data_IF_270134589421
#
_entry.id   IF_270134589421
#
_cell.length_a   1.000
_cell.length_b   1.000
_cell.length_c   1.000
_cell.angle_alpha   90.00
_cell.angle_beta   90.00
_cell.angle_gamma   90.00
#
_symmetry.space_group_name_H-M   'P 1'
#
loop_
_entity.id
_entity.type
_entity.pdbx_description
1 polymer ?
#
# COMPACT_ATOMS: atom_id res chain seq x y z
N UNK A 1 -22.59 -8.95 6.21
CA UNK A 1 -21.85 -9.28 5.20
C UNK A 1 -21.01 -9.28 6.90
N UNK A 2 -19.68 -9.68 6.45
CA UNK A 2 -17.86 -9.57 7.33
C UNK A 2 -16.88 -8.41 6.77
N UNK A 3 -15.59 -8.39 7.73
CA UNK A 3 -14.85 -7.04 6.83
C UNK A 3 -13.58 -7.44 7.37
N UNK A 4 -12.77 -7.50 7.05
CA UNK A 4 -11.22 -7.65 7.12
C UNK A 4 -11.02 -6.48 8.11
N UNK A 5 -10.29 -6.70 9.48
CA UNK A 5 -9.84 -5.53 10.36
C UNK A 5 -8.35 -5.57 10.46
N UNK A 6 -7.74 -4.31 10.08
CA UNK A 6 -6.01 -4.44 10.01
C UNK A 6 -6.28 -3.14 11.15
N UNK A 7 -5.48 -2.96 12.20
CA UNK A 7 -5.24 -2.28 13.44
C UNK A 7 -3.62 -1.82 12.91
N UNK A 8 -3.19 -0.69 12.92
CA UNK A 8 -1.91 -0.40 12.67
C UNK A 8 -1.62 0.68 13.68
N UNK A 9 -0.35 0.23 14.68
CA UNK A 9 0.09 0.84 15.88
C UNK A 9 1.07 2.09 15.25
N UNK A 10 0.70 3.32 15.39
CA UNK A 10 1.11 4.81 14.82
C UNK A 10 1.19 5.73 15.62
N UNK A 11 2.84 6.53 15.35
CA UNK A 11 3.25 7.13 16.53
C UNK A 11 2.59 8.70 16.34
N UNK A 12 2.21 9.10 15.44
CA UNK A 12 1.44 10.74 15.26
C UNK A 12 -0.16 10.61 14.34
N UNK A 13 -1.08 11.14 14.88
CA UNK A 13 -2.13 10.68 13.66
C UNK A 13 -2.48 11.12 12.72
N UNK A 14 -1.92 12.27 13.15
CA UNK A 14 -1.85 13.85 11.70
C UNK A 14 -1.63 13.47 10.76
N UNK A 15 -0.06 13.12 10.81
CA UNK A 15 0.32 12.61 9.52
C UNK A 15 0.03 11.30 8.89
N UNK A 16 -0.48 10.19 9.89
CA UNK A 16 -0.88 9.09 9.54
C UNK A 16 -2.21 9.20 8.85
N UNK A 17 -3.40 10.18 9.44
CA UNK A 17 -4.62 10.23 8.70
C UNK A 17 -4.07 10.98 7.51
N UNK A 18 -3.40 12.12 6.81
CA UNK A 18 -2.97 11.86 5.37
C UNK A 18 -2.35 11.40 4.63
N UNK A 19 -1.79 10.33 5.37
CA UNK A 19 -1.26 9.36 4.51
C UNK A 19 -2.33 8.51 4.07
N UNK A 20 -3.05 7.73 5.15
CA UNK A 20 -4.22 7.22 4.64
C UNK A 20 -5.00 7.61 3.79
N UNK A 21 -5.41 8.76 4.20
CA UNK A 21 -6.75 9.53 2.95
C UNK A 21 -6.06 9.65 1.88
N UNK A 22 -4.79 10.16 1.79
CA UNK A 22 -4.21 10.00 0.39
C UNK A 22 -4.48 8.73 -0.27
N UNK A 23 -3.99 7.02 0.07
CA UNK A 23 -3.92 6.29 -0.10
C UNK A 23 -5.43 5.37 -0.31
N UNK A 24 -6.17 5.52 0.46
CA UNK A 24 -7.73 5.22 0.23
C UNK A 24 -8.38 6.12 -0.57
N UNK A 25 -8.16 6.99 -0.39
CA UNK A 25 -8.90 8.29 -1.05
C UNK A 25 -9.94 9.36 -0.17
N UNK A 26 -10.33 8.79 0.52
CA UNK A 26 -11.04 9.23 1.61
C UNK A 26 -10.97 9.46 2.59
N UNK A 27 -11.65 10.29 3.68
CA UNK A 27 -11.62 10.57 4.95
C UNK A 27 -11.67 9.55 6.03
N UNK A 28 -11.43 9.59 7.00
CA UNK A 28 -11.64 8.67 8.08
C UNK A 28 -13.18 8.77 8.49
N UNK A 29 -14.14 7.74 8.55
CA UNK A 29 -15.05 7.70 9.45
C UNK A 29 -15.52 8.43 10.93
N UNK A 30 -14.15 7.88 11.58
CA UNK A 30 -14.06 8.63 12.79
C UNK A 30 -12.81 9.04 12.76
N UNK A 31 -12.19 10.52 13.64
CA UNK A 31 -11.19 10.76 13.93
C UNK A 31 -11.05 11.74 14.91
N UNK A 32 -10.03 11.30 16.26
CA UNK A 32 -10.47 11.74 17.44
C UNK A 32 -8.48 11.62 17.67
N UNK A 33 -8.24 12.68 19.03
CA UNK A 33 -6.70 13.14 18.62
C UNK A 33 -5.75 11.56 19.25
N UNK A 34 -6.32 10.57 19.31
CA UNK A 34 -5.30 9.28 19.83
C UNK A 34 -5.79 8.03 18.51
N UNK A 35 -7.31 8.53 18.03
CA UNK A 35 -7.62 7.27 16.95
C UNK A 35 -8.39 7.83 15.94
N UNK A 36 -7.68 6.98 14.73
CA UNK A 36 -8.82 7.20 13.23
C UNK A 36 -9.46 5.36 12.48
N UNK A 37 -10.10 5.63 11.93
CA UNK A 37 -10.67 4.93 11.79
C UNK A 37 -12.24 4.79 10.26
N UNK A 38 -11.14 4.37 9.27
CA UNK A 38 -11.96 4.04 8.05
C UNK A 38 -12.66 2.89 7.72
N UNK A 39 -14.17 2.93 7.01
CA UNK A 39 -15.19 1.99 6.75
C UNK A 39 -14.61 1.79 5.23
N UNK A 40 -14.05 1.25 4.64
CA UNK A 40 -13.80 0.59 3.45
C UNK A 40 -14.77 -0.19 2.27
N UNK A 41 -15.28 0.30 1.52
CA UNK A 41 -16.03 -0.89 0.78
C UNK A 41 -15.26 -1.07 -0.60
N UNK A 42 -14.05 0.00 -1.04
CA UNK A 42 -13.37 -0.65 -2.18
C UNK A 42 -12.23 0.36 -1.41
N UNK A 43 -10.80 -0.11 -1.47
CA UNK A 43 -10.63 -1.25 -2.34
C UNK A 43 -10.93 -2.53 -1.64
N UNK A 44 -11.41 -3.77 -2.30
CA UNK A 44 -11.39 -5.03 -1.29
C UNK A 44 -9.88 -5.31 -0.99
N UNK A 45 -10.08 -6.48 -0.26
CA UNK A 45 -8.93 -7.29 0.45
C UNK A 45 -8.23 -7.94 -0.31
N UNK A 46 -7.04 -7.29 -1.04
CA UNK A 46 -6.26 -8.72 -1.19
C UNK A 46 -5.57 -9.46 -0.77
N UNK A 47 -5.71 -10.85 -0.25
CA UNK A 47 -4.63 -11.50 1.23
C UNK A 47 -4.21 -12.99 0.34
N UNK A 48 -2.51 -12.83 0.67
CA UNK A 48 -1.93 -13.84 0.36
C UNK A 48 -0.97 -14.22 1.50
N UNK A 49 -0.13 -15.21 1.36
CA UNK A 49 0.60 -15.77 2.06
C UNK A 49 1.88 -16.41 1.88
N UNK A 50 2.94 -16.49 1.99
CA UNK A 50 4.33 -17.08 1.39
C UNK A 50 5.09 -17.83 2.52
N UNK A 51 6.17 -18.47 1.84
CA UNK A 51 7.13 -18.99 2.53
C UNK A 51 8.67 -18.69 2.30
N UNK A 52 8.30 -16.81 1.38
CA UNK A 52 9.50 -16.59 0.71
C UNK A 52 9.71 -15.15 1.33
N UNK A 53 8.99 -14.78 2.27
CA UNK A 53 9.30 -13.40 3.16
C UNK A 53 9.64 -14.34 4.44
N UNK A 54 10.24 -13.06 5.15
CA UNK A 54 9.71 -13.16 6.65
C UNK A 54 8.74 -13.07 7.40
N UNK A 55 8.75 -14.22 8.75
CA UNK A 55 7.69 -14.96 9.60
C UNK A 55 6.82 -13.38 10.16
N UNK A 56 5.60 -13.37 9.77
CA UNK A 56 4.84 -12.17 10.08
C UNK A 56 4.44 -11.50 9.13
N UNK A 57 3.74 -9.74 9.21
CA UNK A 57 3.42 -8.82 7.99
C UNK A 57 4.25 -8.63 7.33
N UNK A 58 4.58 -8.57 6.01
CA UNK A 58 5.72 -8.18 5.24
C UNK A 58 4.93 -6.54 4.66
N UNK A 59 4.53 -7.35 4.41
CA UNK A 59 3.03 -5.60 3.41
C UNK A 59 2.21 -5.80 3.34
N UNK A 60 1.42 -4.67 3.05
CA UNK A 60 0.23 -4.32 2.90
C UNK A 60 0.13 -4.00 1.40
N UNK A 61 -1.18 -4.20 0.59
CA UNK A 61 -1.44 -3.95 -0.54
C UNK A 61 -2.68 -3.72 -0.84
N UNK A 62 -2.97 -2.90 -1.71
CA UNK A 62 -4.34 -2.70 -2.67
C UNK A 62 -4.06 -2.60 -4.22
N UNK A 63 -4.88 -3.40 -4.47
CA UNK A 63 -4.97 -4.11 -6.18
C UNK A 63 -5.94 -2.98 -6.64
N UNK A 64 -5.13 -2.38 -7.55
CA UNK A 64 -6.51 -1.25 -8.48
C UNK A 64 -6.50 -2.24 -9.53
N UNK A 65 -8.32 -1.80 -10.00
CA UNK A 65 -8.49 -2.50 -10.91
C UNK A 65 -8.42 -2.22 -12.06
N UNK A 66 -7.82 -1.39 -12.74
CA UNK A 66 -7.17 -0.42 -14.06
C UNK A 66 -5.59 0.93 -13.84
N UNK A 67 -5.35 0.84 -14.36
CA UNK A 67 -4.42 1.80 -14.83
C UNK A 67 -4.78 3.19 -14.16
N UNK A 68 -5.89 3.41 -14.68
CA UNK A 68 -6.34 4.94 -14.37
C UNK A 68 -6.46 5.16 -12.77
N UNK A 69 -7.29 3.73 -11.93
CA UNK A 69 -7.37 4.01 -10.99
C UNK A 69 -5.88 3.70 -9.86
N UNK A 70 -4.79 3.41 -10.82
CA UNK A 70 -3.71 3.01 -10.26
C UNK A 70 -3.01 4.16 -10.53
N UNK A 71 -2.65 4.87 -11.29
CA UNK A 71 -2.44 6.47 -11.56
C UNK A 71 -3.13 7.15 -10.60
N UNK A 72 -4.25 7.65 -10.31
CA UNK A 72 -4.88 8.09 -10.04
C UNK A 72 -4.43 8.19 -8.29
N UNK A 73 -4.42 6.99 -7.98
CA UNK A 73 -3.94 6.78 -6.44
C UNK A 73 -2.28 7.01 -6.21
N UNK A 74 -1.84 6.66 -7.14
CA UNK A 74 -0.18 6.91 -7.15
C UNK A 74 0.59 8.83 -7.29
N UNK A 75 -1.13 9.61 -7.95
CA UNK A 75 -0.83 11.07 -7.97
C UNK A 75 -1.49 11.34 -6.35
N UNK A 76 -2.21 11.24 -5.87
CA UNK A 76 -2.60 11.91 -4.12
C UNK A 76 -1.42 11.19 -3.03
N UNK A 77 -0.97 10.02 -3.22
CA UNK A 77 0.11 9.34 -2.50
C UNK A 77 1.20 10.51 -2.69
N UNK A 78 1.54 10.77 -4.23
CA UNK A 78 2.11 11.71 -4.37
C UNK A 78 2.63 12.87 -3.18
N UNK A 79 1.24 13.63 -2.96
CA UNK A 79 1.21 14.51 -2.21
C UNK A 79 1.30 14.36 -0.95
N UNK A 80 1.90 13.10 -0.13
CA UNK A 80 2.18 12.69 1.39
C UNK A 80 3.20 12.63 1.18
N UNK A 81 4.28 13.89 0.43
CA UNK A 81 5.94 13.57 0.89
C UNK A 81 6.33 13.08 0.62
N UNK A 82 6.05 11.82 0.75
CA UNK A 82 6.57 10.23 0.90
C UNK A 82 7.70 9.67 -0.57
N UNK A 83 8.61 9.52 -0.33
CA UNK A 83 9.18 9.00 -1.95
C UNK A 83 8.38 7.70 -2.44
N UNK A 84 8.27 7.51 -3.81
CA UNK A 84 7.22 6.51 -4.62
C UNK A 84 8.42 5.66 -5.26
N UNK A 85 8.51 4.15 -5.37
CA UNK A 85 9.01 3.94 -6.20
C UNK A 85 7.77 2.69 -7.19
N UNK A 86 8.34 3.72 -8.75
CA UNK A 86 7.05 2.54 -9.34
C UNK A 86 8.44 1.92 -10.24
N UNK A 87 7.16 0.64 -10.37
CA UNK A 87 7.67 -0.83 -11.71
C UNK A 87 7.02 -0.64 -12.73
N UNK A 88 7.19 -0.13 -13.66
CA UNK A 88 5.93 -0.59 -14.82
C UNK A 88 5.66 -2.08 -15.94
N UNK A 89 6.44 -2.84 -15.19
CA UNK A 89 7.00 -3.80 -15.69
C UNK A 89 7.09 -5.24 -14.20
N UNK A 90 6.36 -5.50 -13.81
CA UNK A 90 6.59 -6.23 -12.35
C UNK A 90 6.16 -7.70 -12.55
N UNK A 91 6.94 -8.61 -12.14
CA UNK A 91 6.50 -10.05 -12.05
C UNK A 91 6.58 -10.51 -10.35
N UNK A 92 5.21 -10.24 -10.11
CA UNK A 92 5.19 -10.99 -8.17
C UNK A 92 4.39 -12.05 -8.21
N UNK A 93 5.05 -12.99 -7.97
CA UNK A 93 4.09 -14.31 -7.03
C UNK A 93 4.08 -15.09 -8.79
N UNK A 94 2.92 -15.29 -9.18
CA UNK A 94 2.16 -15.50 -10.29
C UNK A 94 1.68 -14.55 -11.41
N UNK A 95 1.80 -13.50 -11.11
CA UNK A 95 1.07 -12.77 -11.66
C UNK A 95 2.46 -11.65 -12.39
N UNK A 96 1.93 -10.75 -13.78
CA UNK A 96 2.71 -9.42 -14.18
C UNK A 96 1.71 -8.39 -14.21
N UNK A 97 2.62 -7.51 -13.94
CA UNK A 97 1.30 -5.93 -13.87
C UNK A 97 2.27 -5.12 -13.64
N UNK A 98 1.73 -3.49 -13.47
CA UNK A 98 2.32 -2.22 -12.55
C UNK A 98 2.23 -2.40 -10.98
N UNK A 99 3.39 -1.64 -10.54
CA UNK A 99 2.95 -1.43 -9.02
C UNK A 99 3.68 -0.18 -8.60
N UNK A 100 3.11 0.15 -7.81
CA UNK A 100 4.06 1.39 -6.70
C UNK A 100 4.04 1.43 -5.34
N UNK A 101 5.52 1.26 -5.37
CA UNK A 101 5.22 1.14 -3.77
C UNK A 101 5.62 2.52 -2.70
N UNK A 102 5.39 2.72 -1.46
CA UNK A 102 5.35 3.72 -0.34
C UNK A 102 5.55 2.78 0.82
N UNK A 103 6.28 3.66 1.70
CA UNK A 103 6.41 3.27 3.28
C UNK A 103 5.07 4.35 3.85
N UNK A 104 4.42 3.80 4.92
CA UNK A 104 3.61 4.56 5.89
C UNK A 104 4.99 5.58 6.75
N UNK A 105 4.25 6.26 7.63
CA UNK A 105 4.86 6.85 8.91
C UNK A 105 5.59 5.81 9.43
N UNK A 106 5.04 4.80 10.07
CA UNK A 106 5.76 3.66 10.82
C UNK A 106 6.99 3.07 9.73
N UNK A 107 7.15 2.79 8.36
CA UNK A 107 8.16 1.99 7.88
C UNK A 107 7.17 1.20 7.60
N UNK A 108 5.65 0.83 7.52
CA UNK A 108 5.47 -0.41 6.83
C UNK A 108 5.06 -0.38 5.31
N UNK A 109 5.75 -1.10 4.54
CA UNK A 109 5.53 -1.48 2.70
C UNK A 109 4.33 -1.18 2.66
N UNK A 110 3.75 -0.03 2.00
CA UNK A 110 2.92 -0.42 0.88
C UNK A 110 2.82 -0.57 -0.70
N UNK A 111 2.23 -1.51 -1.40
CA UNK A 111 1.86 -1.43 -2.70
C UNK A 111 0.53 -1.01 -2.94
N UNK A 112 0.48 -0.17 -4.26
CA UNK A 112 -0.77 -0.43 -4.84
C UNK A 112 -0.14 -0.36 -6.53
N UNK A 113 -1.04 -1.50 -6.60
CA UNK A 113 -0.70 -2.39 -7.77
C UNK A 113 -1.97 -2.91 -9.12
N UNK A 114 -1.74 -3.22 -10.36
CA UNK A 114 -2.63 -3.54 -11.19
C UNK A 114 -2.23 -4.94 -11.90
N UNK A 115 -2.87 -5.79 -11.62
CA UNK A 115 -2.44 -7.09 -12.67
C UNK A 115 -2.59 -6.92 -13.71
N UNK A 116 -1.89 -7.14 -15.07
CA UNK A 116 -1.97 -7.49 -16.46
C UNK A 116 -2.28 -8.78 -16.98
N UNK A 117 -1.36 -10.03 -15.94
CA UNK A 117 -1.87 -11.07 -16.63
C UNK A 117 -1.14 -11.78 -15.81
N UNK A 118 -1.28 -13.59 -15.55
CA UNK A 118 -0.36 -14.37 -15.28
C UNK A 118 0.83 -15.14 -15.16
N UNK A 119 1.60 -15.37 -14.66
CA UNK A 119 2.85 -16.45 -15.28
C UNK A 119 3.18 -17.48 -14.29
N UNK A 120 3.50 -18.36 -15.46
CA UNK A 120 3.65 -19.91 -14.64
C UNK A 120 5.18 -19.97 -13.29
N UNK A 121 6.41 -18.97 -13.58
CA UNK A 121 7.05 -18.80 -12.58
C UNK A 121 6.84 -17.83 -11.21
N UNK A 122 6.86 -17.98 -10.19
CA UNK A 122 6.94 -17.32 -9.22
C UNK A 122 8.31 -16.29 -9.43
N UNK A 123 7.26 -15.01 -9.25
CA UNK A 123 8.52 -13.90 -9.92
C UNK A 123 8.79 -13.18 -8.38
N UNK A 124 10.39 -12.64 -8.49
CA UNK A 124 11.13 -11.81 -7.65
C UNK A 124 10.34 -10.36 -7.34
N UNK A 125 9.88 -10.03 -5.95
CA UNK A 125 9.23 -8.37 -6.01
C UNK A 125 9.73 -8.70 -4.78
N UNK A 126 10.52 -7.61 -4.68
CA UNK A 126 11.45 -7.09 -3.53
C UNK A 126 11.63 -5.87 -3.71
N UNK A 127 11.74 -5.02 -2.85
CA UNK A 127 11.69 -3.34 -2.75
C UNK A 127 12.75 -2.71 -2.08
N UNK A 128 13.76 -2.51 -2.37
CA UNK A 128 14.84 -1.79 -1.48
C UNK A 128 14.25 -0.36 -0.61
N UNK A 129 14.07 -1.00 1.03
CA UNK A 129 13.22 -0.12 1.57
C UNK A 129 14.06 1.08 2.11
N UNK A 130 15.36 1.19 2.08
CA UNK A 130 16.25 2.49 2.69
C UNK A 130 16.04 3.59 1.15
N UNK A 131 15.30 3.57 0.05
CA UNK A 131 14.48 4.17 -0.95
C UNK A 131 13.70 5.01 -1.33
N UNK A 132 12.56 4.04 -0.17
CA UNK A 132 11.50 4.54 0.85
C UNK A 132 11.21 5.53 2.18
N UNK A 133 12.69 5.59 2.54
CA UNK A 133 12.63 6.26 3.40
C UNK A 133 12.53 7.67 3.43
N UNK A 134 12.10 8.53 3.84
CA UNK A 134 12.27 10.31 4.15
C UNK A 134 13.46 10.60 5.04
N UNK A 135 14.43 11.09 3.75
CA UNK A 135 15.77 11.43 4.27
C UNK A 135 15.30 12.38 5.51
N UNK A 136 15.94 11.54 6.92
CA UNK A 136 16.03 12.81 8.07
C UNK A 136 17.11 14.12 7.64
N UNK A 137 16.44 15.01 7.64
CA UNK A 137 17.65 16.35 7.79
C UNK A 137 18.18 16.23 9.80
#
# INVERSE_FOLDING_TARGET
MSRMHVHVGVKDIESSVDFYTGLFGVEPTVCETDYAKWMLENPRVNFAISTRCEVGVNHLGIQCENEKILAETSERLSQSGRPLIKQETASCCYATGQKVWVSDPQGVAWETFMTTGDITSYGEDSVDMSQLKVMST
#
